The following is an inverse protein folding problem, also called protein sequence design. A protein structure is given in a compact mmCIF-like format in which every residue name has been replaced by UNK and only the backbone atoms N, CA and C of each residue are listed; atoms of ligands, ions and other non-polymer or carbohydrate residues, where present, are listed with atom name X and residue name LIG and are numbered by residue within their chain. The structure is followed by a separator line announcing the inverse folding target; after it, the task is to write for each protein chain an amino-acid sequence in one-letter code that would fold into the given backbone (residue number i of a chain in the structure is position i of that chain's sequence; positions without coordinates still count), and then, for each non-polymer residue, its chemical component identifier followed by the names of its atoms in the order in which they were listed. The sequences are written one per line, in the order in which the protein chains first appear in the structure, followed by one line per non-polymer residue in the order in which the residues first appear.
data_IF_244279914359
#
_entry.id   IF_244279914359
#
_cell.length_a   1.000
_cell.length_b   1.000
_cell.length_c   1.000
_cell.angle_alpha   90.00
_cell.angle_beta   90.00
_cell.angle_gamma   90.00
#
_symmetry.space_group_name_H-M   'P 1'
#
loop_
_entity.id
_entity.type
_entity.pdbx_description
1 polymer ?
#
# COMPACT_ATOMS: atom_id res chain seq x y z
N UNK A 1 46.77 16.53 35.52
CA UNK A 1 45.40 15.14 34.91
C UNK A 1 44.41 15.16 35.45
N UNK A 2 43.56 16.31 35.12
CA UNK A 2 42.32 16.22 35.37
C UNK A 2 40.98 15.95 34.80
N UNK A 3 40.64 13.98 34.98
CA UNK A 3 40.08 13.59 34.33
C UNK A 3 38.60 14.39 34.38
N UNK A 4 37.88 14.94 33.07
CA UNK A 4 36.32 15.41 33.26
C UNK A 4 35.50 14.15 32.73
N UNK A 5 35.04 13.65 34.00
CA UNK A 5 34.31 12.94 33.21
C UNK A 5 32.92 13.44 32.98
N UNK A 6 32.60 13.04 31.23
CA UNK A 6 31.51 13.20 30.91
C UNK A 6 30.10 12.70 30.81
N UNK A 7 29.41 13.19 32.21
CA UNK A 7 28.11 12.51 32.32
C UNK A 7 27.12 12.64 30.90
N UNK A 8 26.97 11.42 30.72
CA UNK A 8 25.85 11.63 29.20
C UNK A 8 24.59 12.31 29.83
N UNK A 9 23.78 12.98 29.19
CA UNK A 9 22.89 13.89 29.70
C UNK A 9 21.88 12.92 30.16
N UNK A 10 20.93 13.08 31.19
CA UNK A 10 19.78 11.78 31.35
C UNK A 10 18.74 12.00 30.48
N UNK A 11 18.42 10.75 29.71
CA UNK A 11 17.37 10.43 28.73
C UNK A 11 16.37 11.14 29.29
N UNK A 12 16.01 11.75 29.30
CA UNK A 12 14.76 13.07 29.44
C UNK A 12 13.51 12.00 28.59
N UNK A 13 12.25 11.36 29.19
CA UNK A 13 11.17 10.50 28.99
C UNK A 13 10.90 11.51 28.92
N UNK A 14 10.58 12.35 27.61
CA UNK A 14 9.06 13.17 27.26
C UNK A 14 7.63 13.01 27.58
N UNK A 15 7.35 13.14 28.07
CA UNK A 15 5.67 13.28 28.73
C UNK A 15 5.19 12.86 27.83
N UNK A 16 3.73 12.27 27.80
CA UNK A 16 2.97 11.97 26.56
C UNK A 16 2.37 13.32 25.37
N UNK A 17 2.65 14.40 26.11
CA UNK A 17 2.25 15.79 25.79
C UNK A 17 3.24 15.92 24.76
N UNK A 18 4.55 15.98 25.25
CA UNK A 18 5.93 16.21 24.32
C UNK A 18 5.67 15.08 23.44
N UNK A 19 5.80 14.00 23.24
CA UNK A 19 5.89 12.78 22.18
C UNK A 19 4.31 13.32 21.14
N UNK A 20 3.23 13.79 21.55
CA UNK A 20 1.95 13.75 20.85
C UNK A 20 2.47 15.16 19.81
N UNK A 21 3.05 15.93 20.42
CA UNK A 21 3.56 17.58 19.42
C UNK A 21 4.18 17.04 18.49
N UNK A 22 5.68 15.90 19.00
CA UNK A 22 6.79 15.77 18.11
C UNK A 22 6.15 14.79 17.10
N UNK A 23 5.22 14.17 17.13
CA UNK A 23 4.58 13.14 16.20
C UNK A 23 3.68 13.96 15.23
N UNK A 24 2.97 14.94 15.55
CA UNK A 24 2.06 15.95 14.72
C UNK A 24 2.87 16.78 13.74
N UNK A 25 4.43 17.54 14.57
CA UNK A 25 5.79 17.98 14.13
C UNK A 25 6.26 16.89 12.41
N UNK A 26 6.21 16.23 12.97
CA UNK A 26 7.23 15.03 11.69
C UNK A 26 5.89 14.64 10.88
N UNK A 27 4.66 14.54 11.32
CA UNK A 27 3.69 13.91 9.94
C UNK A 27 3.57 15.16 9.40
N UNK A 28 3.54 16.57 9.92
CA UNK A 28 3.23 17.46 9.31
C UNK A 28 4.22 17.86 8.16
N UNK A 29 5.39 17.50 8.24
CA UNK A 29 6.65 17.53 7.70
C UNK A 29 6.61 17.17 6.72
N UNK A 30 6.58 15.28 6.76
CA UNK A 30 5.81 14.48 5.55
C UNK A 30 4.90 15.17 4.47
N UNK A 31 3.99 15.65 5.10
CA UNK A 31 2.75 15.91 4.31
C UNK A 31 3.18 17.38 3.94
N UNK A 32 4.12 17.86 4.59
CA UNK A 32 4.01 18.82 3.74
C UNK A 32 5.37 19.08 2.16
N UNK A 33 6.02 17.82 2.39
CA UNK A 33 6.95 17.48 1.45
C UNK A 33 5.95 16.77 0.49
N UNK A 34 5.54 16.11 0.77
CA UNK A 34 4.41 15.54 -0.20
C UNK A 34 3.61 16.67 -0.88
N UNK A 35 3.11 18.00 -0.35
CA UNK A 35 2.13 18.90 -1.00
C UNK A 35 2.97 19.61 -2.23
N UNK A 36 4.30 19.85 -2.14
CA UNK A 36 5.37 20.41 -2.56
C UNK A 36 5.34 19.75 -3.48
N UNK A 37 5.96 18.14 -3.74
CA UNK A 37 6.53 17.19 -4.63
C UNK A 37 5.03 16.88 -4.78
N UNK A 38 3.49 17.47 -5.17
CA UNK A 38 2.61 16.72 -5.59
C UNK A 38 2.46 16.88 -7.82
N UNK A 39 3.69 17.50 -7.99
CA UNK A 39 3.44 17.50 -9.34
C UNK A 39 4.73 16.84 -10.12
N UNK A 40 5.14 15.62 -8.83
CA UNK A 40 5.91 14.13 -9.48
C UNK A 40 4.79 13.05 -8.71
N UNK A 41 4.77 13.26 -8.02
CA UNK A 41 3.05 12.35 -6.90
C UNK A 41 2.64 11.62 -8.20
N UNK A 42 1.84 12.87 -8.88
CA UNK A 42 0.68 12.62 -9.40
C UNK A 42 0.99 11.32 -10.60
N UNK A 43 1.90 12.03 -11.74
CA UNK A 43 2.13 11.08 -12.62
C UNK A 43 2.57 9.90 -12.13
N UNK A 44 3.78 9.61 -11.12
CA UNK A 44 3.97 8.56 -10.97
C UNK A 44 3.05 7.35 -10.19
N UNK A 45 2.16 7.84 -9.48
CA UNK A 45 0.95 7.24 -9.20
C UNK A 45 0.10 6.93 -9.74
N UNK A 46 -0.18 7.34 -11.06
CA UNK A 46 -1.53 7.20 -11.65
C UNK A 46 -0.65 6.68 -12.73
N UNK A 47 0.02 6.30 -13.32
CA UNK A 47 0.47 5.97 -15.02
C UNK A 47 0.42 4.61 -14.93
N UNK A 48 0.45 4.00 -13.98
CA UNK A 48 0.75 2.21 -14.04
C UNK A 48 -0.74 2.45 -13.59
N UNK A 49 -1.91 2.14 -12.79
CA UNK A 49 -3.20 1.97 -12.50
C UNK A 49 -3.89 2.46 -14.20
N UNK A 50 -3.62 3.50 -14.39
CA UNK A 50 -4.30 4.18 -16.14
C UNK A 50 -3.62 3.27 -17.01
N UNK A 51 -2.14 3.13 -17.25
CA UNK A 51 -1.90 2.16 -18.26
C UNK A 51 -2.59 0.58 -18.08
N UNK A 52 -2.77 0.53 -17.02
CA UNK A 52 -3.12 -1.45 -16.73
C UNK A 52 -4.73 -1.32 -17.29
N UNK A 53 -5.77 0.09 -16.23
CA UNK A 53 -6.93 -0.13 -16.62
C UNK A 53 -7.28 0.43 -18.49
N UNK A 54 -6.33 0.94 -19.33
CA UNK A 54 -6.40 1.42 -20.24
C UNK A 54 -6.37 0.57 -21.54
N UNK A 55 -4.75 -0.46 -21.25
CA UNK A 55 -4.51 -1.70 -22.00
C UNK A 55 -5.71 -3.08 -21.97
N UNK A 56 -6.14 -3.42 -20.51
CA UNK A 56 -7.65 -4.02 -20.15
C UNK A 56 -8.62 -3.96 -20.56
N UNK A 57 -9.02 -2.62 -20.34
CA UNK A 57 -10.51 -2.39 -20.73
C UNK A 57 -10.58 -1.51 -21.83
N UNK A 58 -9.49 -0.69 -22.32
CA UNK A 58 -9.99 -0.07 -24.11
C UNK A 58 -9.34 -0.90 -24.91
N UNK A 59 -8.24 -1.30 -24.87
CA UNK A 59 -6.91 -1.83 -26.13
C UNK A 59 -7.50 -3.28 -26.65
N UNK A 60 -7.98 -4.44 -25.36
CA UNK A 60 -7.97 -5.20 -25.86
C UNK A 60 -9.14 -5.84 -26.38
N UNK A 61 -10.61 -5.18 -25.63
CA UNK A 61 -11.77 -5.51 -26.24
C UNK A 61 -11.87 -4.94 -27.90
N UNK A 62 -11.20 -3.94 -28.29
CA UNK A 62 -10.77 -3.33 -29.65
C UNK A 62 -9.98 -4.42 -30.53
N UNK A 63 -9.19 -4.60 -29.92
CA UNK A 63 -8.44 -5.90 -31.06
C UNK A 63 -8.70 -7.34 -30.76
N UNK A 64 -10.22 -7.50 -30.20
CA UNK A 64 -10.66 -8.97 -29.80
C UNK A 64 -10.04 -9.83 -29.01
N UNK A 65 -9.11 -9.32 -28.48
CA UNK A 65 -8.59 -10.02 -27.47
C UNK A 65 -9.20 -9.86 -25.91
N UNK A 66 -10.01 -9.36 -25.80
CA UNK A 66 -11.06 -9.00 -25.10
C UNK A 66 -11.74 -10.21 -23.88
N UNK A 67 -11.95 -10.43 -22.83
CA UNK A 67 -13.06 -11.03 -22.39
C UNK A 67 -14.21 -11.04 -23.46
N UNK A 68 -15.22 -11.35 -24.28
CA UNK A 68 -16.21 -11.05 -24.74
C UNK A 68 -16.80 -11.42 -26.16
N UNK A 69 -15.72 -11.48 -26.98
CA UNK A 69 -16.03 -11.27 -28.38
C UNK A 69 -17.47 -10.93 -28.65
N UNK A 70 -17.68 -9.77 -29.65
CA UNK A 70 -18.76 -9.70 -30.31
C UNK A 70 -20.23 -10.02 -30.11
N UNK A 71 -20.54 -10.99 -28.81
CA UNK A 71 -21.93 -10.87 -28.73
C UNK A 71 -22.37 -10.50 -27.49
N UNK A 72 -23.54 -10.22 -27.59
CA UNK A 72 -24.38 -9.31 -26.01
C UNK A 72 -24.08 -9.99 -25.04
N UNK A 73 -23.87 -11.88 -24.46
CA UNK A 73 -23.30 -12.11 -23.78
C UNK A 73 -21.72 -12.08 -23.55
N UNK A 74 -20.90 -11.51 -24.37
CA UNK A 74 -19.75 -11.23 -24.60
C UNK A 74 -19.74 -9.98 -23.89
N UNK A 75 -20.20 -8.67 -24.37
CA UNK A 75 -20.25 -7.64 -23.97
C UNK A 75 -20.39 -8.06 -22.30
N UNK A 76 -21.41 -8.80 -21.76
CA UNK A 76 -21.94 -8.43 -19.97
C UNK A 76 -20.19 -9.21 -19.16
N UNK A 77 -20.00 -10.08 -20.28
CA UNK A 77 -18.78 -11.07 -19.53
C UNK A 77 -17.53 -9.48 -19.74
N UNK A 78 -17.47 -8.86 -20.42
CA UNK A 78 -16.49 -7.79 -20.71
C UNK A 78 -16.43 -6.67 -19.28
N UNK A 79 -18.24 -6.25 -19.43
CA UNK A 79 -18.71 -5.63 -18.08
C UNK A 79 -18.10 -6.05 -17.01
N UNK A 80 -18.25 -7.37 -16.74
CA UNK A 80 -18.08 -8.05 -15.47
C UNK A 80 -16.55 -8.09 -15.28
N UNK A 81 -16.15 -8.26 -16.17
CA UNK A 81 -14.03 -8.00 -16.22
C UNK A 81 -13.71 -6.94 -15.96
N UNK A 82 -13.96 -6.15 -16.47
CA UNK A 82 -13.77 -4.81 -16.48
C UNK A 82 -14.43 -4.10 -14.89
N UNK A 83 -15.34 -3.99 -14.06
CA UNK A 83 -15.63 -3.99 -13.29
C UNK A 83 -14.81 -4.58 -11.51
N UNK A 84 -14.59 -6.28 -12.20
CA UNK A 84 -13.43 -7.22 -11.15
C UNK A 84 -12.19 -6.45 -11.18
N UNK A 85 -11.70 -5.89 -12.63
CA UNK A 85 -10.24 -5.76 -12.89
C UNK A 85 -10.10 -3.84 -11.75
N UNK A 86 -11.49 -2.77 -12.04
CA UNK A 86 -11.24 -1.39 -12.05
C UNK A 86 -11.02 -1.71 -10.36
N UNK A 87 -11.89 -2.61 -9.65
CA UNK A 87 -11.74 -2.66 -8.30
C UNK A 87 -10.57 -3.09 -7.99
N UNK A 88 -9.70 -4.38 -8.53
CA UNK A 88 -8.91 -4.51 -7.85
C UNK A 88 -7.28 -3.29 -8.46
N UNK A 89 -7.40 -2.93 -9.66
CA UNK A 89 -6.19 -1.93 -9.94
C UNK A 89 -6.24 -0.86 -8.58
N UNK A 90 -7.11 -0.71 -7.71
CA UNK A 90 -7.64 0.84 -6.94
C UNK A 90 -6.67 -0.55 -5.72
N UNK A 91 -7.19 -1.58 -5.57
CA UNK A 91 -6.27 -2.20 -4.15
C UNK A 91 -4.78 -1.77 -4.90
N UNK A 92 -4.59 -2.13 -5.92
CA UNK A 92 -2.98 -2.25 -6.76
C UNK A 92 -2.28 -1.15 -6.27
N UNK A 93 -2.96 0.35 -6.56
CA UNK A 93 -2.81 1.39 -6.72
C UNK A 93 -2.03 1.41 -4.85
N UNK A 94 -3.29 1.73 -4.00
CA UNK A 94 -2.93 1.83 -2.18
C UNK A 94 -1.82 0.47 -2.14
N UNK A 95 -1.73 -0.33 -2.71
CA UNK A 95 -0.68 -1.03 -2.48
C UNK A 95 0.87 -0.48 -2.69
N UNK A 96 0.80 -0.25 -4.06
CA UNK A 96 2.23 0.38 -4.41
C UNK A 96 2.67 1.63 -3.55
N UNK A 97 1.43 2.81 -3.60
CA UNK A 97 1.76 3.74 -3.36
C UNK A 97 2.38 3.70 -1.47
N UNK A 98 1.23 2.58 -0.58
CA UNK A 98 1.49 2.39 0.29
C UNK A 98 3.21 2.00 0.78
N UNK A 99 3.50 1.04 -0.14
CA UNK A 99 4.47 0.20 -0.07
C UNK A 99 6.10 1.47 -0.05
N UNK A 100 5.97 2.38 -1.07
CA UNK A 100 6.74 2.94 -2.47
C UNK A 100 7.02 4.14 -1.06
N UNK A 101 5.52 4.75 -0.50
CA UNK A 101 5.63 5.98 0.33
C UNK A 101 6.82 5.86 1.68
N UNK A 102 7.20 4.11 2.07
CA UNK A 102 7.79 4.46 2.91
C UNK A 102 8.60 4.01 3.18
N UNK A 103 9.10 2.52 2.13
CA UNK A 103 10.43 2.02 1.63
C UNK A 103 11.30 2.87 0.94
N UNK A 104 10.77 3.38 0.44
CA UNK A 104 12.17 4.23 -0.97
C UNK A 104 12.47 5.38 0.15
N UNK A 105 11.95 6.15 0.99
CA UNK A 105 12.51 7.12 2.09
C UNK A 105 13.42 6.68 2.88
N UNK A 106 12.99 5.41 3.67
CA UNK A 106 13.35 4.62 4.73
C UNK A 106 14.90 4.17 4.19
N UNK A 107 14.78 3.84 3.09
CA UNK A 107 16.17 3.04 2.31
C UNK A 107 17.04 3.83 2.08
N UNK A 108 16.37 5.19 1.88
CA UNK A 108 17.21 6.29 1.48
C UNK A 108 17.51 6.95 2.65
N UNK A 109 17.59 7.83 3.49
CA UNK A 109 17.70 7.54 5.31
C UNK A 109 18.50 6.89 5.80
N UNK A 110 18.39 5.47 5.87
CA UNK A 110 19.16 4.96 6.37
C UNK A 110 20.51 3.96 5.61
N UNK A 111 20.45 4.65 4.19
CA UNK A 111 21.73 3.99 3.32
C UNK A 111 22.42 5.38 2.83
N UNK A 112 21.75 6.83 2.73
CA UNK A 112 22.78 7.76 1.84
C UNK A 112 22.50 8.90 3.02
N UNK A 113 21.38 9.76 3.55
CA UNK A 113 21.12 10.56 3.49
C UNK A 113 21.11 11.23 5.70
N UNK A 114 21.29 9.33 6.15
CA UNK A 114 21.11 9.41 7.80
C UNK A 114 20.17 10.29 8.04
N UNK A 115 19.17 10.96 7.02
CA UNK A 115 18.51 12.36 8.39
C UNK A 115 17.60 10.97 9.39
N UNK A 116 17.87 9.79 9.50
CA UNK A 116 16.83 8.95 10.63
C UNK A 116 17.85 9.37 12.01
N UNK A 117 19.31 9.28 11.81
CA UNK A 117 19.62 9.94 13.34
C UNK A 117 19.46 10.90 13.86
N UNK A 118 19.11 12.33 12.94
CA UNK A 118 18.94 13.32 13.34
C UNK A 118 17.14 13.40 13.75
N UNK A 119 15.71 12.28 13.04
CA UNK A 119 14.85 11.90 13.78
C UNK A 119 15.19 11.48 15.49
N UNK A 120 15.55 10.62 15.21
CA UNK A 120 15.50 9.58 16.20
C UNK A 120 16.21 10.86 17.74
N UNK A 121 16.68 11.73 17.14
CA UNK A 121 17.51 12.69 18.65
C UNK A 121 16.03 13.80 19.01
N UNK A 122 14.89 13.78 18.48
CA UNK A 122 13.69 14.11 18.74
C UNK A 122 13.10 13.13 20.42
N UNK A 123 12.81 14.13 21.30
CA UNK A 123 12.17 13.60 22.58
C UNK A 123 11.38 12.81 22.23
N UNK A 124 10.99 11.42 21.51
CA UNK A 124 9.90 10.62 21.01
C UNK A 124 10.68 9.15 21.39
N UNK A 125 10.17 8.38 21.78
CA UNK A 125 10.43 6.73 21.66
C UNK A 125 10.75 6.11 20.02
N UNK A 126 11.65 5.81 19.75
CA UNK A 126 12.04 5.25 18.20
C UNK A 126 10.63 4.46 17.22
N UNK A 127 10.10 3.78 18.22
CA UNK A 127 8.58 2.99 17.88
C UNK A 127 7.77 3.73 17.40
N UNK A 128 7.85 5.05 17.43
CA UNK A 128 6.29 6.28 17.17
C UNK A 128 7.00 6.93 15.92
N UNK A 129 8.53 7.01 15.59
CA UNK A 129 9.02 7.73 14.64
C UNK A 129 8.66 6.54 13.67
N UNK A 130 8.58 5.46 13.40
CA UNK A 130 8.22 3.89 12.58
C UNK A 130 6.69 3.94 12.64
N UNK A 131 5.95 4.28 13.44
CA UNK A 131 4.34 4.43 13.24
C UNK A 131 4.23 5.32 12.57
N UNK A 132 4.95 6.75 13.00
CA UNK A 132 4.90 8.40 11.91
C UNK A 132 4.75 7.48 10.30
N UNK A 133 6.20 7.22 10.22
CA UNK A 133 5.87 7.07 9.18
C UNK A 133 4.90 6.31 8.39
N UNK A 134 4.58 4.93 8.78
CA UNK A 134 3.49 4.50 8.50
C UNK A 134 2.48 4.78 8.21
N UNK A 135 1.70 5.74 9.33
CA UNK A 135 0.46 6.79 9.41
C UNK A 135 1.11 7.69 7.93
N UNK A 136 1.68 8.30 8.04
CA UNK A 136 2.23 9.47 6.76
C UNK A 136 1.85 8.74 5.22
N UNK A 137 2.92 7.18 5.18
CA UNK A 137 2.27 6.60 4.01
C UNK A 137 1.16 5.90 3.59
N UNK A 138 0.03 5.71 4.77
CA UNK A 138 -1.16 5.14 4.74
C UNK A 138 -2.22 6.79 4.13
N UNK A 139 -1.74 8.01 4.74
CA UNK A 139 -2.61 9.11 4.29
C UNK A 139 -2.03 9.24 3.04
N UNK A 140 -0.90 9.37 2.76
CA UNK A 140 -0.20 9.02 0.58
C UNK A 140 -1.21 7.86 0.13
N UNK A 141 -1.24 6.98 0.53
CA UNK A 141 -1.94 5.56 0.11
C UNK A 141 -3.65 6.05 -0.64
N UNK A 142 -4.04 6.77 1.07
CA UNK A 142 -5.43 6.45 0.63
C UNK A 142 -6.02 7.88 -0.17
N UNK A 143 -4.35 9.19 -0.59
CA UNK A 143 -5.08 10.55 -1.33
C UNK A 143 -4.76 9.46 -2.63
N UNK A 144 -4.10 8.79 -3.05
CA UNK A 144 -3.92 8.33 -4.14
C UNK A 144 -5.19 7.23 -4.68
N UNK A 145 -5.49 6.52 -3.55
CA UNK A 145 -7.06 5.82 -3.84
C UNK A 145 -8.29 6.70 -4.23
N UNK A 146 -7.51 8.14 -3.76
CA UNK A 146 -9.06 9.39 -4.17
C UNK A 146 -8.82 9.39 -5.67
N UNK A 147 -8.05 9.27 -6.03
CA UNK A 147 -7.37 9.87 -7.35
C UNK A 147 -7.80 8.51 -8.24
N UNK A 148 -7.30 7.56 -7.79
CA UNK A 148 -7.07 6.43 -8.95
C UNK A 148 -9.39 6.00 -9.45
N UNK A 149 -9.52 6.23 -7.97
CA UNK A 149 -10.93 5.55 -8.46
C UNK A 149 -11.96 6.98 -9.23
N UNK A 150 -11.71 7.91 -9.19
CA UNK A 150 -12.60 9.11 -10.29
C UNK A 150 -12.24 8.43 -11.23
N UNK A 151 -10.98 7.90 -12.05
CA UNK A 151 -10.15 7.75 -13.19
C UNK A 151 -10.82 6.16 -13.57
N UNK A 152 -10.80 5.76 -12.56
CA UNK A 152 -11.58 4.22 -13.26
C UNK A 152 -12.86 4.09 -13.66
N UNK A 153 -13.52 5.25 -13.60
CA UNK A 153 -15.21 5.63 -14.12
C UNK A 153 -14.92 6.26 -15.51
N UNK A 154 -13.76 6.84 -15.52
CA UNK A 154 -13.85 7.57 -17.36
C UNK A 154 -12.50 6.80 -18.02
N UNK A 155 -11.68 5.74 -17.81
CA UNK A 155 -10.43 4.99 -18.56
C UNK A 155 -11.33 4.37 -19.44
N UNK A 156 -12.43 3.32 -18.89
CA UNK A 156 -12.92 2.05 -19.26
C UNK A 156 -13.79 2.20 -20.60
N UNK A 157 -13.60 1.44 -21.53
CA UNK A 157 -14.20 1.78 -22.81
C UNK A 157 -15.58 0.98 -22.81
N UNK A 158 -15.57 0.09 -22.06
CA UNK A 158 -17.02 -0.54 -21.26
C UNK A 158 -17.87 -0.18 -19.98
N UNK A 159 -18.88 -0.69 -20.12
CA UNK A 159 -19.45 0.13 -19.03
C UNK A 159 -19.31 -0.84 -17.51
N UNK A 160 -19.00 -0.27 -16.84
CA UNK A 160 -18.42 -0.69 -15.26
C UNK A 160 -19.34 -0.51 -14.60
N UNK A 161 -20.28 -1.36 -13.68
CA UNK A 161 -20.81 -1.40 -13.00
C UNK A 161 -20.50 -1.23 -11.18
N UNK A 162 -19.96 0.14 -11.17
CA UNK A 162 -19.73 0.36 -9.14
C UNK A 162 -20.78 0.81 -8.95
N UNK A 163 -20.75 -0.12 -7.73
CA UNK A 163 -22.02 0.10 -6.51
C UNK A 163 -21.37 -0.11 -5.50
N UNK A 164 -21.01 1.26 -4.90
CA UNK A 164 -20.22 2.02 -3.52
C UNK A 164 -20.73 1.47 -2.17
N UNK A 165 -20.30 0.55 -2.00
CA UNK A 165 -20.87 0.56 -0.21
C UNK A 165 -19.74 1.13 0.50
N UNK A 166 -20.60 2.28 1.22
CA UNK A 166 -19.72 3.43 1.85
C UNK A 166 -19.11 2.86 3.10
N UNK A 167 -19.89 2.14 3.97
CA UNK A 167 -19.50 1.95 5.49
C UNK A 167 -18.27 1.05 4.87
N UNK A 168 -17.86 0.08 3.92
CA UNK A 168 -16.96 -0.74 3.73
C UNK A 168 -15.89 -0.05 3.29
N UNK A 169 -16.45 0.89 2.43
CA UNK A 169 -15.10 1.56 1.71
C UNK A 169 -14.23 2.70 3.12
N UNK A 170 -15.17 2.99 3.61
CA UNK A 170 -14.48 4.12 4.79
C UNK A 170 -13.96 3.06 5.89
N UNK A 171 -13.78 2.03 5.96
CA UNK A 171 -13.48 1.16 7.15
C UNK A 171 -12.30 0.62 6.25
N UNK A 172 -12.60 -0.12 5.00
CA UNK A 172 -11.49 -1.21 4.52
C UNK A 172 -10.14 -0.15 4.21
N UNK A 173 -10.54 1.03 3.02
CA UNK A 173 -9.38 1.65 2.44
C UNK A 173 -8.37 2.05 3.35
N UNK A 174 -8.73 2.96 4.89
CA UNK A 174 -7.50 3.14 5.78
C UNK A 174 -6.76 1.86 6.24
N UNK A 175 -7.45 0.94 6.72
CA UNK A 175 -7.11 -0.68 6.99
C UNK A 175 -6.04 -1.21 6.03
N UNK A 176 -6.18 -1.02 4.71
CA UNK A 176 -5.23 -1.37 3.76
C UNK A 176 -4.29 -0.49 3.12
N UNK A 177 -4.42 0.75 3.09
CA UNK A 177 -3.10 1.67 3.32
C UNK A 177 -2.37 1.42 4.63
N UNK A 178 -2.82 1.30 5.68
CA UNK A 178 -1.92 1.20 6.71
C UNK A 178 -1.06 -0.21 6.70
N UNK A 179 -1.62 -1.54 6.09
CA UNK A 179 -1.30 -2.64 5.94
C UNK A 179 -0.03 -2.67 4.81
N UNK A 180 -0.39 -1.87 3.63
CA UNK A 180 0.54 -1.31 2.55
C UNK A 180 1.67 -0.86 2.99
N UNK A 181 1.38 0.25 3.78
CA UNK A 181 2.37 1.19 4.91
C UNK A 181 3.32 0.37 5.96
N UNK A 182 3.14 -0.43 6.41
CA UNK A 182 3.52 -1.33 7.57
C UNK A 182 4.45 -2.71 6.78
N UNK A 183 3.99 -2.83 5.40
CA UNK A 183 4.96 -3.74 4.53
C UNK A 183 5.89 -3.03 3.84
N UNK A 184 5.75 -1.88 3.68
CA UNK A 184 6.89 -0.80 3.42
C UNK A 184 7.41 -0.64 4.42
N UNK A 185 7.30 -0.38 5.74
CA UNK A 185 8.41 -0.45 6.69
C UNK A 185 8.83 -1.59 6.89
N UNK A 186 8.18 -2.51 6.70
CA UNK A 186 9.33 -3.87 6.78
C UNK A 186 10.19 -4.14 5.77
N UNK A 187 10.33 -3.79 4.50
CA UNK A 187 11.26 -4.04 3.66
C UNK A 187 11.87 -2.72 3.46
N UNK A 188 11.38 -1.44 4.12
CA UNK A 188 12.65 -0.14 3.90
C UNK A 188 13.57 -0.72 5.01
N UNK A 189 13.23 -0.98 6.11
CA UNK A 189 13.96 -1.66 7.03
C UNK A 189 14.92 -3.07 6.99
N UNK A 190 14.36 -3.94 6.29
CA UNK A 190 14.87 -5.13 5.76
C UNK A 190 15.98 -5.01 4.52
N UNK A 191 15.44 -4.08 3.50
CA UNK A 191 16.69 -4.18 2.20
C UNK A 191 17.45 -2.92 2.50
N UNK A 192 18.60 -3.27 1.94
CA UNK A 192 19.53 -1.98 1.65
C UNK A 192 19.38 -1.34 0.41
N UNK A 193 19.92 -0.15 0.53
CA UNK A 193 19.93 0.27 -0.98
C UNK A 193 20.32 -0.04 -2.33
N UNK A 194 20.90 -1.01 -2.69
CA UNK A 194 21.77 -1.88 -3.19
C UNK A 194 20.87 -2.97 -3.63
N UNK A 195 19.77 -3.37 -3.11
CA UNK A 195 19.11 -4.40 -3.31
C UNK A 195 17.29 -4.02 -3.44
N UNK A 196 17.37 -2.50 -3.77
CA UNK A 196 16.29 -2.37 -4.10
C UNK A 196 15.42 -2.76 -5.18
N UNK A 197 16.31 -3.10 -6.55
CA UNK A 197 16.12 -3.30 -7.76
C UNK A 197 15.55 -4.95 -7.54
N UNK A 198 16.07 -6.11 -6.41
CA UNK A 198 15.72 -7.30 -6.05
C UNK A 198 14.38 -7.24 -5.41
N UNK A 199 14.10 -6.04 -4.27
CA UNK A 199 13.24 -5.92 -3.91
C UNK A 199 11.76 -5.92 -5.17
N UNK A 200 12.22 -5.20 -5.90
CA UNK A 200 11.11 -4.75 -6.68
C UNK A 200 10.92 -6.01 -8.05
N UNK A 201 11.89 -6.38 -8.45
CA UNK A 201 11.56 -7.82 -9.88
C UNK A 201 11.44 -8.57 -8.81
N UNK A 202 12.18 -9.47 -7.47
CA UNK A 202 11.85 -10.91 -7.51
C UNK A 202 10.92 -10.72 -5.78
N UNK A 203 10.40 -9.95 -5.28
CA UNK A 203 9.50 -9.51 -4.36
C UNK A 203 7.96 -9.04 -4.88
N UNK A 204 7.98 -8.26 -5.40
CA UNK A 204 6.95 -7.13 -5.38
C UNK A 204 6.32 -7.37 -6.35
N UNK A 205 7.04 -8.35 -8.07
CA UNK A 205 6.68 -8.51 -9.17
C UNK A 205 5.47 -9.96 -8.79
N UNK A 206 6.21 -11.02 -8.20
CA UNK A 206 5.20 -11.95 -7.87
C UNK A 206 3.61 -11.56 -7.00
N UNK A 207 4.25 -10.77 -5.98
CA UNK A 207 3.16 -10.53 -4.88
C UNK A 207 1.56 -9.82 -6.01
N UNK A 208 2.70 -8.91 -6.84
CA UNK A 208 1.35 -8.11 -7.78
C UNK A 208 0.64 -9.04 -8.61
N UNK A 209 1.51 -10.07 -9.41
CA UNK A 209 0.67 -11.03 -10.71
C UNK A 209 -0.20 -11.82 -9.21
N UNK A 210 0.11 -12.89 -8.21
CA UNK A 210 -0.60 -13.51 -7.46
C UNK A 210 -1.54 -12.64 -6.55
N UNK A 211 -1.98 -11.40 -6.36
CA UNK A 211 -2.91 -10.69 -5.90
C UNK A 211 -4.15 -10.04 -6.45
N UNK A 212 -4.67 -11.46 -6.97
CA UNK A 212 -5.92 -11.39 -7.12
C UNK A 212 -6.48 -9.98 -8.06
N UNK A 213 -5.54 -9.39 -8.26
CA UNK A 213 -5.70 -8.06 -8.90
C UNK A 213 -6.66 -8.00 -10.32
N UNK A 214 -6.67 -8.85 -10.87
CA UNK A 214 -6.93 -8.99 -12.12
C UNK A 214 -8.28 -10.10 -12.54
N UNK A 215 -8.25 -11.18 -11.49
CA UNK A 215 -9.17 -11.97 -11.35
C UNK A 215 -9.75 -11.90 -9.71
N UNK A 216 -10.99 -12.60 -9.56
CA UNK A 216 -10.99 -12.71 -7.91
C UNK A 216 -10.52 -14.20 -7.57
N UNK A 217 -10.99 -14.09 -6.05
CA UNK A 217 -10.00 -15.35 -5.31
C UNK A 217 -11.24 -16.52 -5.84
N UNK A 218 -12.36 -16.23 -6.10
CA UNK A 218 -13.29 -17.60 -6.15
C UNK A 218 -13.08 -18.21 -7.43
N UNK A 219 -12.63 -17.08 -8.22
CA UNK A 219 -12.39 -17.70 -9.77
C UNK A 219 -10.99 -18.93 -10.04
N UNK A 220 -10.27 -18.73 -8.73
CA UNK A 220 -9.38 -19.95 -8.56
C UNK A 220 -9.84 -21.33 -8.32
N UNK A 221 -10.67 -21.53 -7.94
CA UNK A 221 -11.51 -22.75 -7.55
C UNK A 221 -11.13 -23.88 -8.34
N UNK A 222 -10.61 -23.31 -9.70
CA UNK A 222 -10.46 -24.70 -10.81
C UNK A 222 -8.65 -25.15 -10.08
N UNK A 223 -8.07 -24.10 -9.52
CA UNK A 223 -6.73 -24.25 -9.04
C UNK A 223 -6.14 -24.39 -7.80
N UNK A 224 -6.84 -25.25 -7.18
CA UNK A 224 -7.30 -25.35 -5.64
C UNK A 224 -5.70 -25.00 -4.60
N UNK A 225 -4.56 -25.38 -5.62
CA UNK A 225 -3.33 -25.38 -4.61
C UNK A 225 -3.08 -24.11 -5.02
N UNK A 226 -3.25 -23.21 -6.08
CA UNK A 226 -2.98 -21.86 -6.54
C UNK A 226 -3.98 -20.74 -5.01
N UNK A 227 -5.56 -20.94 -5.32
CA UNK A 227 -6.20 -20.80 -4.35
C UNK A 227 -5.61 -21.05 -2.80
N UNK A 228 -5.04 -21.24 -2.45
CA UNK A 228 -4.45 -21.73 -1.27
C UNK A 228 -2.80 -20.90 -1.03
N UNK A 229 -2.32 -21.03 -2.01
CA UNK A 229 -0.93 -20.76 -1.62
C UNK A 229 -1.12 -18.70 -1.79
N UNK A 230 -2.48 -18.32 -2.94
CA UNK A 230 -2.68 -16.96 -2.64
C UNK A 230 -2.65 -16.26 -1.31
N UNK A 231 -3.41 -16.73 -0.15
CA UNK A 231 -3.90 -16.48 0.99
C UNK A 231 -2.51 -16.18 1.61
N UNK A 232 -1.14 -16.17 1.46
CA UNK A 232 0.30 -15.61 1.94
C UNK A 232 0.59 -14.29 1.77
N UNK A 233 -0.23 -13.88 0.19
CA UNK A 233 -0.09 -12.61 -0.34
C UNK A 233 -1.28 -11.66 0.58
N UNK A 234 -0.38 -10.65 0.92
CA UNK A 234 -1.27 -9.47 1.59
C UNK A 234 -2.42 -8.49 0.90
N UNK A 235 -1.39 -8.26 -0.63
CA UNK A 235 -2.25 -7.66 -1.56
C UNK A 235 -4.06 -8.43 -2.10
N UNK A 236 -3.93 -10.18 -1.72
CA UNK A 236 -5.00 -10.43 -2.52
C UNK A 236 -6.56 -10.06 -1.27
N UNK A 237 -6.05 -9.76 0.29
CA UNK A 237 -7.26 -9.24 1.22
C UNK A 237 -7.48 -7.45 0.16
N UNK A 238 -5.98 -6.86 0.06
CA UNK A 238 -6.33 -5.21 -0.32
C UNK A 238 -7.67 -5.38 -1.98
N UNK A 239 -7.27 -6.37 -2.82
CA UNK A 239 -8.18 -6.65 -3.72
C UNK A 239 -9.33 -6.65 -3.47
N UNK A 240 -9.53 -7.83 -2.71
CA UNK A 240 -10.83 -8.70 -2.69
C UNK A 240 -11.60 -7.74 -1.69
N UNK A 241 -10.64 -6.92 -1.06
CA UNK A 241 -11.30 -5.67 -0.12
C UNK A 241 -12.22 -4.33 -0.97
N UNK A 242 -11.51 -4.07 -1.21
CA UNK A 242 -11.68 -3.05 -2.47
C UNK A 242 -12.84 -3.88 -3.50
N UNK A 243 -12.96 -4.79 -4.21
CA UNK A 243 -14.09 -5.38 -4.49
C UNK A 243 -14.91 -5.63 -3.72
N UNK A 244 -15.34 -6.35 -2.54
CA UNK A 244 -16.10 -6.18 -2.05
C UNK A 244 -17.09 -4.35 -1.38
N UNK A 245 -16.10 -3.24 -1.50
CA UNK A 245 -16.32 -2.30 -1.68
C UNK A 245 -17.16 -1.27 -2.76
N UNK A 246 -16.61 -1.72 -3.44
CA UNK A 246 -16.76 -1.32 -4.98
C UNK A 246 -18.05 -1.87 -5.34
N UNK A 247 -17.99 -2.61 -5.66
CA UNK A 247 -18.81 -4.06 -6.63
C UNK A 247 -19.76 -4.60 -5.83
N UNK A 248 -20.79 -5.50 -6.74
CA UNK A 248 -21.54 -6.32 -6.26
C UNK A 248 -21.27 -7.86 -6.54
N UNK A 249 -19.62 -7.73 -7.60
CA UNK A 249 -19.40 -8.71 -7.63
C UNK A 249 -18.52 -9.90 -6.71
N UNK A 250 -18.83 -11.34 -6.93
CA UNK A 250 -18.35 -12.18 -5.82
C UNK A 250 -16.82 -11.82 -5.04
N UNK A 251 -17.02 -11.84 -4.03
CA UNK A 251 -15.60 -11.53 -3.57
C UNK A 251 -15.37 -12.52 -2.20
N UNK A 252 -14.28 -12.36 -1.17
CA UNK A 252 -13.81 -13.19 -0.55
C UNK A 252 -15.07 -13.15 0.66
N UNK A 253 -15.20 -13.63 1.84
CA UNK A 253 -15.93 -13.46 2.96
C UNK A 253 -15.60 -12.11 4.25
N UNK A 254 -16.38 -11.12 4.39
CA UNK A 254 -15.74 -9.93 4.82
C UNK A 254 -15.05 -10.11 6.45
N UNK A 255 -15.16 -11.19 6.87
CA UNK A 255 -14.39 -11.73 8.09
C UNK A 255 -12.81 -11.89 7.71
N UNK A 256 -13.01 -12.82 6.40
CA UNK A 256 -11.70 -13.26 6.39
C UNK A 256 -11.11 -11.89 5.94
N UNK A 257 -11.44 -10.91 5.01
CA UNK A 257 -10.48 -9.90 4.83
C UNK A 257 -10.22 -9.05 5.76
N UNK A 258 -11.10 -8.94 6.71
CA UNK A 258 -10.79 -7.83 7.97
C UNK A 258 -9.97 -8.53 9.00
N UNK A 259 -9.91 -10.38 9.10
CA UNK A 259 -9.32 -10.41 9.99
C UNK A 259 -7.37 -10.65 9.12
N UNK A 260 -7.36 -11.20 8.30
CA UNK A 260 -6.67 -11.41 7.70
C UNK A 260 -5.73 -9.87 7.38
N UNK A 261 -6.60 -8.62 7.08
CA UNK A 261 -5.17 -7.81 7.17
C UNK A 261 -4.75 -6.87 8.12
N UNK A 262 -5.91 -7.53 9.44
CA UNK A 262 -5.32 -7.34 10.91
C UNK A 262 -4.45 -7.82 11.31
N UNK A 263 -3.94 -9.30 10.87
CA UNK A 263 -2.79 -10.19 11.30
C UNK A 263 -1.88 -9.58 10.24
N UNK A 264 -1.66 -9.06 9.20
CA UNK A 264 -0.74 -8.67 8.34
C UNK A 264 -0.30 -7.32 8.97
N UNK A 265 -1.47 -6.30 9.33
CA UNK A 265 -0.88 -5.32 10.27
C UNK A 265 -0.29 -5.19 11.00
N UNK A 266 -0.69 -6.13 12.13
CA UNK A 266 0.28 -6.39 13.37
C UNK A 266 1.13 -7.12 13.06
N UNK A 267 1.56 -8.27 12.29
CA UNK A 267 2.90 -9.00 11.81
C UNK A 267 3.86 -7.66 11.12
N UNK A 268 3.48 -6.70 9.95
CA UNK A 268 4.17 -6.24 9.66
C UNK A 268 4.87 -5.03 10.72
N UNK A 269 4.16 -4.79 11.59
CA UNK A 269 4.20 -3.55 12.25
C UNK A 269 5.23 -3.60 13.29
N UNK A 270 5.21 -5.24 13.88
CA UNK A 270 5.83 -5.96 14.57
C UNK A 270 7.04 -6.23 14.05
N UNK A 271 7.50 -6.57 12.87
CA UNK A 271 8.44 -7.17 12.35
C UNK A 271 9.30 -5.39 11.93
N UNK A 272 8.81 -4.55 11.22
CA UNK A 272 8.66 -2.99 10.74
C UNK A 272 9.34 -2.53 12.10
N UNK A 273 8.76 -2.15 13.11
CA UNK A 273 9.15 -1.59 14.22
C UNK A 273 10.41 -2.60 14.95
N UNK A 274 10.62 -3.74 15.17
CA UNK A 274 11.53 -4.59 15.65
C UNK A 274 13.11 -4.49 14.91
N UNK A 275 13.02 -4.21 13.56
CA UNK A 275 13.60 -4.05 12.77
C UNK A 275 14.55 -2.55 12.28
N UNK A 276 13.39 -1.62 12.70
CA UNK A 276 13.77 -0.31 12.76
C UNK A 276 14.44 0.29 14.13
N UNK A 277 14.07 -0.42 15.36
CA UNK A 277 14.99 -0.23 16.06
C UNK A 277 16.58 -0.93 16.95
N UNK A 278 16.02 -1.92 15.46
CA UNK A 278 18.06 -2.68 15.47
C UNK A 278 18.65 -2.20 14.59
N UNK A 279 17.92 -1.48 13.57
CA UNK A 279 18.59 -0.53 12.70
C UNK A 279 19.33 0.83 12.82
N UNK A 280 18.22 1.51 14.03
CA UNK A 280 18.75 3.32 14.95
C UNK A 280 19.77 2.37 16.16
N UNK A 281 19.71 1.62 16.58
CA UNK A 281 20.46 1.30 17.79
C UNK A 281 22.03 0.82 17.24
N UNK A 282 22.15 0.17 16.43
CA UNK A 282 23.55 -0.44 15.97
C UNK A 282 24.25 0.57 15.10
#
# INVERSE_FOLDING_TARGET
MTTTTTTAPPAVRAGGAAARTAFIGLLSRDLTVLRKSIKEFLPRTLLQPLLLMFVFTYVFPKIGQGVGGGSAAGEAAASAFATVLVAGVVGLAVFFQGVQAVALPLVQEFGYTKEIEDRVLAPIPVALVAIEKVTAGAIQGLFAASLVFPLASFVPATPVNLSIHWPLLITLAPLACLVASALGLSFGTFFEPRSVPVLFGVVILPITFLGCTYYSWSSLEAIRWLQIVVLVNPLVYLSEGFRAALTDSPHMPLWAIYSAQLVFLALFLRVGIRNFRKRVLS
#
